data_IF_248174374835
#
_entry.id   IF_248174374835
#
_cell.length_a   1.000
_cell.length_b   1.000
_cell.length_c   1.000
_cell.angle_alpha   90.00
_cell.angle_beta   90.00
_cell.angle_gamma   90.00
#
_symmetry.space_group_name_H-M   'P 1'
#
loop_
_entity.id
_entity.type
_entity.pdbx_description
1 polymer ?
#
# COMPACT_ATOMS: atom_id res chain seq x y z
N UNK A 1 5.02 -19.32 -35.90
CA UNK A 1 4.33 -19.61 -34.45
C UNK A 1 5.60 -19.56 -33.39
N UNK A 2 6.50 -20.29 -32.77
CA UNK A 2 7.50 -19.90 -32.41
C UNK A 2 8.28 -18.66 -32.27
N UNK A 3 8.74 -17.80 -33.35
CA UNK A 3 9.27 -16.76 -33.45
C UNK A 3 8.40 -15.75 -32.87
N UNK A 4 6.85 -15.98 -32.91
CA UNK A 4 5.73 -14.95 -32.91
C UNK A 4 5.52 -15.20 -30.86
N UNK A 5 5.70 -16.41 -30.17
CA UNK A 5 5.73 -16.02 -29.00
C UNK A 5 6.75 -15.82 -28.12
N UNK A 6 7.99 -15.99 -28.54
CA UNK A 6 9.14 -15.50 -28.01
C UNK A 6 9.61 -14.43 -28.26
N UNK A 7 9.57 -13.69 -29.70
CA UNK A 7 9.85 -12.53 -29.57
C UNK A 7 8.65 -11.75 -29.28
N UNK A 8 7.23 -12.17 -28.67
CA UNK A 8 6.57 -10.86 -28.28
C UNK A 8 6.37 -11.22 -26.01
N UNK A 9 6.89 -12.50 -25.86
CA UNK A 9 6.96 -12.51 -24.33
C UNK A 9 7.92 -11.75 -23.77
N UNK A 10 9.10 -12.11 -24.57
CA UNK A 10 10.58 -12.00 -23.88
C UNK A 10 10.63 -10.21 -23.63
N UNK A 11 10.05 -9.68 -24.92
CA UNK A 11 10.12 -7.80 -24.66
C UNK A 11 9.41 -7.64 -23.95
N UNK A 12 7.40 -7.99 -23.56
CA UNK A 12 6.67 -8.41 -22.55
C UNK A 12 7.64 -8.52 -20.90
N UNK A 13 8.16 -9.34 -20.53
CA UNK A 13 8.67 -9.96 -19.65
C UNK A 13 9.93 -9.14 -19.21
N UNK A 14 10.47 -8.69 -19.93
CA UNK A 14 11.63 -7.38 -19.61
C UNK A 14 10.85 -6.16 -19.30
N UNK A 15 9.98 -5.46 -20.06
CA UNK A 15 9.10 -4.35 -20.05
C UNK A 15 8.36 -4.30 -18.84
N UNK A 16 8.01 -5.38 -18.16
CA UNK A 16 7.20 -5.36 -17.32
C UNK A 16 8.33 -5.49 -15.82
N UNK A 17 9.40 -6.31 -16.10
CA UNK A 17 9.76 -6.34 -15.05
C UNK A 17 10.94 -5.11 -15.08
N UNK A 18 11.45 -4.61 -15.73
CA UNK A 18 12.02 -3.02 -15.84
C UNK A 18 10.49 -2.16 -15.28
N UNK A 19 9.24 -1.93 -15.45
CA UNK A 19 8.43 -1.58 -15.29
C UNK A 19 8.04 -1.46 -13.58
N UNK A 20 8.16 -3.20 -13.02
CA UNK A 20 8.39 -3.36 -11.57
C UNK A 20 9.34 -2.44 -11.09
N UNK A 21 10.26 -2.36 -11.48
CA UNK A 21 11.39 -1.88 -10.76
C UNK A 21 11.53 -0.64 -10.73
N UNK A 22 10.74 0.34 -11.58
CA UNK A 22 10.80 1.95 -11.92
C UNK A 22 9.35 2.68 -11.47
N UNK A 23 8.62 2.06 -11.69
CA UNK A 23 7.19 2.47 -11.40
C UNK A 23 7.35 2.41 -9.69
N UNK A 24 6.94 3.57 -8.81
CA UNK A 24 6.29 3.76 -7.72
C UNK A 24 5.12 2.78 -7.57
N UNK A 25 5.02 2.73 -6.39
CA UNK A 25 4.14 0.73 -5.70
C UNK A 25 3.15 0.36 -6.19
N UNK A 26 2.64 1.23 -7.21
CA UNK A 26 0.61 1.25 -7.36
C UNK A 26 0.93 0.65 -8.51
N UNK A 27 1.18 -0.02 -9.31
CA UNK A 27 0.98 -0.73 -10.62
C UNK A 27 1.85 -2.29 -11.04
N UNK A 28 0.47 -2.91 -10.45
CA UNK A 28 0.64 -4.47 -10.90
C UNK A 28 1.48 -5.36 -10.24
N UNK A 29 1.27 -5.55 -8.91
CA UNK A 29 1.61 -6.67 -7.84
C UNK A 29 1.19 -8.34 -8.74
N UNK A 30 0.06 -8.07 -9.83
CA UNK A 30 -0.45 -9.34 -10.42
C UNK A 30 0.96 -9.90 -11.75
N UNK A 31 1.54 -8.81 -12.06
CA UNK A 31 2.18 -9.35 -13.51
C UNK A 31 3.55 -10.05 -13.74
N UNK A 32 4.46 -10.29 -12.21
CA UNK A 32 5.08 -11.29 -12.20
C UNK A 32 4.07 -12.60 -12.18
N UNK A 33 3.61 -12.42 -11.50
CA UNK A 33 2.84 -13.97 -11.20
C UNK A 33 2.17 -14.73 -12.90
N UNK A 34 1.69 -13.60 -13.50
CA UNK A 34 0.84 -13.84 -15.15
C UNK A 34 1.86 -14.30 -15.67
N UNK A 35 3.17 -13.88 -15.98
CA UNK A 35 4.28 -14.59 -16.68
C UNK A 35 4.58 -15.93 -16.96
N UNK A 36 4.67 -16.69 -15.79
CA UNK A 36 5.42 -17.89 -15.44
C UNK A 36 3.65 -18.43 -15.91
N UNK A 37 2.82 -18.07 -15.62
CA UNK A 37 1.54 -18.65 -16.14
C UNK A 37 1.16 -18.60 -17.94
N UNK A 38 1.70 -17.59 -18.44
CA UNK A 38 1.60 -17.37 -19.96
C UNK A 38 2.24 -18.09 -20.38
N UNK A 39 3.83 -18.42 -19.60
CA UNK A 39 4.67 -19.09 -20.52
C UNK A 39 4.47 -20.58 -20.16
N UNK A 40 3.92 -20.95 -19.42
CA UNK A 40 3.58 -22.57 -18.87
C UNK A 40 2.54 -22.80 -20.45
N UNK A 41 1.43 -21.81 -20.11
CA UNK A 41 0.48 -22.45 -21.44
C UNK A 41 0.79 -22.44 -22.68
N UNK A 42 1.73 -21.69 -22.79
CA UNK A 42 2.51 -21.42 -24.15
C UNK A 42 3.06 -22.49 -24.44
N UNK A 43 4.09 -23.02 -23.80
CA UNK A 43 4.65 -24.36 -23.36
C UNK A 43 3.79 -26.03 -23.62
N UNK A 44 2.19 -25.46 -23.20
CA UNK A 44 1.37 -26.75 -23.13
C UNK A 44 0.85 -26.72 -24.85
N UNK A 45 0.53 -25.62 -24.84
CA UNK A 45 0.02 -25.41 -26.72
C UNK A 45 0.86 -25.78 -27.87
N UNK A 46 2.46 -25.06 -27.45
CA UNK A 46 3.90 -25.68 -27.97
C UNK A 46 4.24 -27.24 -27.98
N UNK A 47 3.69 -28.00 -26.94
CA UNK A 47 3.82 -29.43 -27.33
C UNK A 47 2.83 -30.13 -28.11
N UNK A 48 1.80 -29.49 -28.57
CA UNK A 48 0.88 -30.13 -29.57
C UNK A 48 1.94 -30.35 -30.63
N UNK A 49 2.89 -29.56 -31.18
CA UNK A 49 3.48 -30.06 -31.94
C UNK A 49 4.32 -30.69 -32.11
N UNK A 50 5.06 -31.94 -32.17
CA UNK A 50 5.97 -33.02 -32.23
C UNK A 50 7.45 -32.52 -33.02
N UNK A 51 7.89 -31.25 -31.73
CA UNK A 51 9.63 -31.40 -32.34
C UNK A 51 10.32 -31.80 -31.40
N UNK A 52 11.11 -32.38 -31.65
CA UNK A 52 11.96 -32.52 -30.40
C UNK A 52 13.07 -32.06 -29.62
N UNK A 53 13.46 -30.83 -30.44
CA UNK A 53 14.65 -30.32 -29.60
C UNK A 53 13.42 -29.43 -29.01
N UNK A 54 12.29 -28.71 -29.99
CA UNK A 54 11.50 -28.05 -28.86
C UNK A 54 11.52 -28.43 -27.37
N UNK A 55 10.76 -30.31 -26.78
CA UNK A 55 10.81 -30.61 -25.81
C UNK A 55 11.79 -30.41 -24.79
N UNK A 56 13.11 -30.17 -25.19
CA UNK A 56 14.49 -30.31 -24.31
C UNK A 56 14.51 -28.82 -23.92
N UNK A 57 14.58 -27.47 -24.92
CA UNK A 57 14.19 -26.13 -24.70
C UNK A 57 13.49 -26.06 -23.51
N UNK A 58 12.19 -26.59 -23.60
CA UNK A 58 11.15 -26.21 -23.16
C UNK A 58 11.41 -26.34 -21.26
N UNK A 59 11.74 -27.82 -21.55
CA UNK A 59 12.39 -28.76 -20.16
C UNK A 59 13.18 -28.07 -19.31
N UNK A 60 13.99 -27.15 -20.08
CA UNK A 60 15.14 -25.90 -19.13
C UNK A 60 14.47 -24.91 -19.24
N UNK A 61 14.18 -23.77 -20.14
CA UNK A 61 13.26 -22.70 -19.58
C UNK A 61 12.31 -22.85 -18.30
N UNK A 62 11.67 -23.46 -18.59
CA UNK A 62 10.33 -23.54 -17.62
C UNK A 62 10.62 -23.89 -15.87
N UNK A 63 11.89 -24.76 -15.88
CA UNK A 63 12.42 -24.61 -14.43
C UNK A 63 13.30 -22.93 -14.26
N UNK A 64 13.83 -22.86 -15.07
CA UNK A 64 14.87 -21.64 -15.09
C UNK A 64 13.75 -20.78 -14.92
N UNK A 65 12.65 -20.05 -15.37
CA UNK A 65 11.90 -19.19 -15.45
C UNK A 65 11.18 -19.09 -13.79
N UNK A 66 10.74 -20.14 -13.13
CA UNK A 66 10.56 -20.82 -11.79
C UNK A 66 11.08 -20.44 -11.26
N UNK A 67 12.71 -20.81 -11.07
CA UNK A 67 13.69 -20.21 -9.99
C UNK A 67 13.86 -18.78 -9.76
N UNK A 68 13.99 -18.22 -11.13
CA UNK A 68 14.18 -16.44 -10.91
C UNK A 68 12.42 -15.90 -11.17
N UNK A 69 11.83 -16.30 -10.87
CA UNK A 69 10.53 -15.73 -10.28
C UNK A 69 10.36 -16.48 -8.68
N UNK A 70 10.82 -17.09 -8.23
CA UNK A 70 10.81 -17.45 -6.51
C UNK A 70 12.35 -16.76 -6.17
N UNK A 71 13.42 -16.48 -6.94
CA UNK A 71 14.55 -15.44 -6.26
C UNK A 71 13.51 -14.10 -6.64
N UNK A 72 12.77 -13.42 -7.64
CA UNK A 72 12.20 -12.27 -7.16
C UNK A 72 11.52 -12.27 -6.42
N UNK A 73 10.78 -13.16 -5.96
CA UNK A 73 9.92 -13.25 -5.17
C UNK A 73 10.19 -13.17 -3.48
N UNK A 74 10.97 -13.89 -3.13
CA UNK A 74 12.25 -13.66 -2.15
C UNK A 74 12.74 -12.33 -1.93
N UNK A 75 13.83 -11.54 -2.73
CA UNK A 75 13.90 -10.50 -2.85
C UNK A 75 13.07 -9.43 -2.62
N UNK A 76 12.15 -9.39 -3.21
CA UNK A 76 10.85 -8.99 -3.01
C UNK A 76 9.81 -8.79 -2.00
N UNK A 77 10.28 -9.93 -1.35
CA UNK A 77 9.28 -9.85 0.10
C UNK A 77 10.17 -9.96 1.72
N UNK A 78 11.26 -10.00 1.01
CA UNK A 78 12.61 -9.45 1.83
C UNK A 78 13.61 -8.09 1.93
N UNK A 79 13.08 -7.35 0.73
CA UNK A 79 13.61 -6.01 0.22
C UNK A 79 13.52 -4.91 0.66
N UNK A 80 12.92 -5.01 1.62
CA UNK A 80 12.58 -3.95 2.60
C UNK A 80 13.61 -3.91 3.93
N UNK A 81 13.81 -5.27 4.57
CA UNK A 81 15.19 -5.93 5.13
C UNK A 81 16.16 -5.46 4.82
N UNK A 82 16.66 -5.68 3.04
CA UNK A 82 17.97 -6.04 2.24
C UNK A 82 17.83 -4.52 2.08
N UNK A 83 17.29 -4.07 1.95
CA UNK A 83 17.74 -2.73 0.85
C UNK A 83 17.67 -1.14 2.28
N UNK A 84 16.63 -1.54 3.38
CA UNK A 84 16.79 -0.74 4.66
C UNK A 84 18.07 -0.03 4.62
N UNK A 85 19.27 -0.90 4.80
CA UNK A 85 20.61 -0.24 5.05
C UNK A 85 21.19 0.48 4.19
N UNK A 86 20.99 -0.01 3.02
CA UNK A 86 21.28 0.73 1.35
C UNK A 86 20.77 2.55 0.91
N UNK A 87 19.87 2.95 1.69
CA UNK A 87 19.55 4.16 1.30
C UNK A 87 19.73 5.16 2.42
N UNK A 88 21.19 5.89 1.74
CA UNK A 88 21.70 7.15 2.01
C UNK A 88 20.68 7.95 2.03
N UNK A 89 20.40 8.65 3.32
CA UNK A 89 19.20 9.92 3.39
C UNK A 89 18.66 10.92 2.81
N UNK A 90 18.89 10.55 0.51
CA UNK A 90 18.81 11.44 -0.07
C UNK A 90 17.83 10.94 -1.56
N UNK A 91 18.06 9.43 -1.16
CA UNK A 91 17.21 8.74 -2.22
C UNK A 91 15.77 8.20 -1.72
N UNK A 92 15.48 8.41 -0.55
CA UNK A 92 14.25 7.62 0.14
C UNK A 92 12.91 7.38 -1.29
N UNK A 93 12.87 8.72 -2.04
CA UNK A 93 12.49 8.47 -2.96
C UNK A 93 12.12 7.41 -4.03
N UNK A 94 13.43 6.57 -4.09
CA UNK A 94 13.81 5.65 -4.83
C UNK A 94 13.61 4.68 -4.69
N UNK A 95 13.28 3.86 -3.35
CA UNK A 95 13.55 3.19 -3.00
C UNK A 95 12.06 2.75 -2.09
N UNK A 96 11.32 1.68 -2.72
CA UNK A 96 10.00 1.35 -2.68
C UNK A 96 9.69 1.03 -1.22
N UNK A 97 10.64 0.54 -0.68
CA UNK A 97 10.68 -0.11 0.48
C UNK A 97 10.24 0.65 1.58
N UNK A 98 11.13 1.80 1.71
CA UNK A 98 10.94 2.79 2.77
C UNK A 98 9.83 3.81 2.06
N UNK A 99 8.91 3.63 1.54
CA UNK A 99 7.54 4.12 1.12
C UNK A 99 6.93 3.32 2.02
N UNK A 100 6.69 1.99 2.33
CA UNK A 100 6.11 0.98 2.71
C UNK A 100 5.90 1.19 4.87
N UNK A 101 7.59 1.50 4.93
CA UNK A 101 8.35 1.62 6.59
C UNK A 101 7.70 2.46 7.10
N UNK A 102 6.94 3.48 6.04
CA UNK A 102 6.12 4.85 6.77
C UNK A 102 4.60 4.30 7.18
N UNK A 103 4.31 3.66 6.54
CA UNK A 103 2.71 2.84 6.90
C UNK A 103 2.64 2.06 8.15
N UNK A 104 3.91 1.13 7.61
CA UNK A 104 3.67 0.46 9.17
C UNK A 104 4.34 1.45 10.52
N UNK A 105 5.24 2.04 10.17
CA UNK A 105 5.47 2.82 11.64
C UNK A 105 4.15 3.83 12.27
N UNK A 106 3.58 3.96 11.43
CA UNK A 106 2.42 4.55 11.92
C UNK A 106 1.08 3.35 12.34
N UNK A 107 1.27 2.59 12.10
CA UNK A 107 0.08 1.42 12.57
C UNK A 107 0.71 1.46 13.48
N UNK A 108 2.12 0.73 13.97
CA UNK A 108 2.69 0.71 15.65
C UNK A 108 2.25 2.18 16.14
N UNK A 109 2.55 3.03 15.80
CA UNK A 109 2.18 4.00 16.60
C UNK A 109 1.05 4.30 16.98
N UNK A 110 0.06 4.08 16.31
CA UNK A 110 -1.55 4.02 16.47
C UNK A 110 -2.14 2.82 17.32
N UNK A 111 -1.62 2.01 17.40
CA UNK A 111 -1.54 0.37 18.13
C UNK A 111 -1.38 1.28 19.75
N UNK A 112 -0.17 1.90 19.61
CA UNK A 112 0.37 2.31 21.06
C UNK A 112 -0.14 3.58 21.73
N UNK A 113 -0.71 4.25 20.84
CA UNK A 113 -2.02 4.95 21.73
C UNK A 113 -3.05 4.53 22.49
N UNK A 114 -3.07 5.27 23.72
CA UNK A 114 -4.03 4.67 24.95
C UNK A 114 -5.66 5.36 24.26
N UNK A 115 -6.08 4.51 23.73
CA UNK A 115 -7.10 4.21 23.06
C UNK A 115 -8.84 4.43 24.31
N UNK A 116 -8.53 5.00 25.55
CA UNK A 116 -9.50 5.22 25.98
C UNK A 116 -10.50 5.57 25.09
N UNK A 117 -11.63 4.41 25.45
CA UNK A 117 -12.82 4.16 25.43
C UNK A 117 -13.80 4.25 23.58
N UNK A 118 -12.48 4.35 22.83
CA UNK A 118 -12.50 4.12 21.34
C UNK A 118 -11.87 3.12 20.59
N UNK A 119 -12.53 2.22 19.91
CA UNK A 119 -11.75 1.24 19.21
C UNK A 119 -12.13 1.62 17.13
N UNK A 120 -12.82 2.64 17.58
CA UNK A 120 -13.21 3.03 15.81
C UNK A 120 -11.82 4.26 15.23
N UNK A 121 -11.13 3.84 13.89
CA UNK A 121 -10.35 4.50 13.28
C UNK A 121 -11.09 5.00 11.99
N UNK A 122 -10.70 6.19 11.92
CA UNK A 122 -11.40 6.83 10.40
C UNK A 122 -9.75 7.48 9.58
N UNK A 123 -9.86 7.13 8.10
CA UNK A 123 -8.55 7.86 7.44
C UNK A 123 -9.38 8.11 6.44
N UNK A 124 -8.16 9.25 5.35
CA UNK A 124 -9.03 9.43 4.29
C UNK A 124 -8.55 9.31 2.96
N UNK A 125 -7.04 8.46 3.36
CA UNK A 125 -6.08 7.90 2.71
C UNK A 125 -6.52 6.66 2.41
N UNK A 126 -5.82 5.81 1.26
CA UNK A 126 -6.09 4.28 1.07
C UNK A 126 -5.34 3.37 1.65
N UNK A 127 -4.08 4.14 1.31
CA UNK A 127 -2.88 3.44 2.04
C UNK A 127 -3.25 2.90 3.23
N UNK A 128 -3.23 4.02 3.77
CA UNK A 128 -3.68 4.23 5.71
C UNK A 128 -4.86 2.93 6.00
N UNK A 129 -5.81 3.34 4.97
CA UNK A 129 -6.86 2.17 5.54
C UNK A 129 -6.59 0.89 4.85
N UNK A 130 -5.71 0.59 4.18
CA UNK A 130 -5.11 -0.90 4.14
C UNK A 130 -4.55 -1.20 5.16
N UNK A 131 -3.50 -0.20 5.67
CA UNK A 131 -2.01 -0.66 6.34
C UNK A 131 -2.97 -0.92 8.00
N UNK A 132 -4.24 -0.02 8.36
CA UNK A 132 -4.38 -0.50 9.78
C UNK A 132 -5.23 -1.65 9.44
N UNK A 133 -5.83 -1.74 8.62
CA UNK A 133 -6.80 -3.20 9.01
C UNK A 133 -6.18 -4.01 8.77
N UNK A 134 -5.19 -4.25 8.55
CA UNK A 134 -4.13 -5.20 8.38
C UNK A 134 -3.41 -5.80 9.56
N UNK A 135 -2.87 -4.13 10.09
CA UNK A 135 -2.08 -4.25 11.49
C UNK A 135 -2.35 -4.04 13.03
N UNK A 136 -3.77 -3.95 12.63
CA UNK A 136 -5.10 -3.42 13.46
C UNK A 136 -6.30 -4.03 14.11
N UNK A 137 -6.53 -5.43 13.44
CA UNK A 137 -7.27 -6.48 13.37
C UNK A 137 -8.72 -5.99 14.38
N UNK A 138 -8.18 -5.31 15.81
CA UNK A 138 -8.99 -5.20 16.72
C UNK A 138 -9.53 -4.14 16.85
N UNK A 139 -9.23 -2.99 15.81
CA UNK A 139 -10.21 -2.05 15.67
C UNK A 139 -10.95 -2.05 13.98
N UNK A 140 -12.34 -1.26 14.27
CA UNK A 140 -12.76 -0.90 13.44
C UNK A 140 -12.56 0.20 12.64
N UNK A 141 -11.58 0.37 11.36
CA UNK A 141 -11.31 0.70 10.33
C UNK A 141 -12.36 1.40 9.62
N UNK A 142 -12.51 2.62 9.32
CA UNK A 142 -13.48 3.17 8.41
C UNK A 142 -12.65 4.18 7.78
N UNK A 143 -13.48 4.90 6.35
CA UNK A 143 -13.73 5.62 5.06
C UNK A 143 -14.06 7.00 5.80
N UNK A 144 -13.40 7.97 5.42
CA UNK A 144 -13.81 9.51 6.04
C UNK A 144 -14.17 10.12 5.08
N UNK A 145 -14.75 9.34 3.63
CA UNK A 145 -14.76 10.25 2.68
C UNK A 145 -16.50 10.56 2.52
N UNK A 146 -16.62 12.15 2.80
CA UNK A 146 -18.25 11.84 2.42
C UNK A 146 -18.81 12.71 0.56
N UNK A 147 -17.77 12.83 -0.16
CA UNK A 147 -17.95 13.83 -1.48
C UNK A 147 -17.79 12.74 -2.81
N UNK A 148 -17.86 11.25 -2.33
CA UNK A 148 -17.91 10.47 -3.22
C UNK A 148 -17.26 9.08 -3.44
N UNK A 149 -17.03 7.89 -3.99
CA UNK A 149 -16.49 6.61 -4.33
C UNK A 149 -15.40 7.15 -4.76
N UNK A 150 -14.17 6.89 -4.21
CA UNK A 150 -12.75 6.86 -4.92
C UNK A 150 -12.05 5.30 -4.42
N UNK A 151 -12.49 4.79 -3.77
CA UNK A 151 -11.87 3.77 -3.30
C UNK A 151 -12.72 2.78 -2.89
N UNK A 152 -12.32 1.42 -2.77
CA UNK A 152 -13.22 0.57 -2.16
C UNK A 152 -13.98 0.21 -1.33
N UNK A 153 -12.30 1.05 -0.06
CA UNK A 153 -13.19 1.06 1.24
C UNK A 153 -14.32 1.82 1.72
N UNK A 154 -14.52 3.29 1.08
CA UNK A 154 -15.66 3.83 0.83
C UNK A 154 -17.27 3.32 0.38
N UNK A 155 -17.21 2.41 -0.30
CA UNK A 155 -18.22 1.02 -0.12
C UNK A 155 -18.16 0.45 0.49
N UNK A 156 -16.79 -0.38 1.57
CA UNK A 156 -17.72 -1.23 2.33
C UNK A 156 -17.50 -0.92 3.43
N UNK A 157 -16.73 0.28 4.05
CA UNK A 157 -16.35 0.26 5.35
C UNK A 157 -16.66 1.74 5.57
N UNK A 158 -17.86 2.50 5.40
CA UNK A 158 -17.80 4.11 5.40
C UNK A 158 -17.88 4.33 6.89
N UNK A 159 -17.50 5.32 7.57
CA UNK A 159 -18.24 5.77 8.68
C UNK A 159 -19.45 6.12 8.79
N UNK A 160 -20.24 5.00 9.81
CA UNK A 160 -21.69 5.74 10.04
C UNK A 160 -21.90 6.51 10.88
N UNK A 161 -23.19 6.92 10.91
CA UNK A 161 -23.50 8.19 11.73
C UNK A 161 -23.83 7.89 13.16
N UNK A 162 -23.90 7.05 13.28
CA UNK A 162 -23.75 6.16 14.60
C UNK A 162 -22.38 6.09 15.13
N UNK A 163 -21.76 5.56 14.80
CA UNK A 163 -20.07 5.66 15.07
C UNK A 163 -19.77 7.06 14.96
N UNK A 164 -20.29 8.06 14.29
CA UNK A 164 -19.95 9.65 14.32
C UNK A 164 -19.94 9.94 15.71
N UNK A 165 -20.75 9.07 16.24
CA UNK A 165 -21.21 9.71 17.96
C UNK A 165 -20.38 9.32 19.02
N UNK A 166 -19.29 8.24 18.81
CA UNK A 166 -18.48 7.85 19.88
C UNK A 166 -17.13 8.44 19.86
N UNK A 167 -16.36 8.59 20.51
CA UNK A 167 -15.21 8.90 20.19
C UNK A 167 -13.62 8.20 19.30
N UNK A 168 -13.16 9.09 18.41
CA UNK A 168 -13.06 8.28 17.22
C UNK A 168 -11.16 8.70 17.22
N UNK A 169 -10.68 8.36 16.40
CA UNK A 169 -9.41 8.35 16.15
C UNK A 169 -9.14 8.56 14.63
N UNK A 170 -8.69 9.92 13.92
CA UNK A 170 -8.72 10.20 12.87
C UNK A 170 -7.01 10.36 12.49
N UNK A 171 -7.00 9.45 11.84
CA UNK A 171 -5.34 9.22 11.21
C UNK A 171 -5.76 9.84 9.79
N UNK A 172 -5.22 11.21 9.03
CA UNK A 172 -5.48 11.76 8.45
C UNK A 172 -3.71 12.35 7.53
N UNK A 173 -3.89 11.74 6.16
CA UNK A 173 -3.12 12.53 5.01
C UNK A 173 -3.35 13.29 4.64
N UNK A 174 -2.43 14.74 5.30
CA UNK A 174 -2.59 15.69 4.67
C UNK A 174 -1.20 16.62 3.99
N UNK A 175 -1.59 17.99 3.06
CA UNK A 175 -0.16 18.62 2.52
C UNK A 175 0.51 18.84 3.90
N UNK A 176 2.14 19.09 4.14
CA UNK A 176 2.55 19.15 5.34
C UNK A 176 3.13 21.09 4.69
N UNK A 177 1.70 21.65 4.76
CA UNK A 177 1.82 23.16 5.24
C UNK A 177 0.98 23.72 6.01
N UNK A 178 1.01 24.59 6.62
CA UNK A 178 0.44 25.38 7.71
C UNK A 178 -0.61 25.58 7.70
N UNK A 179 -1.04 26.25 6.38
CA UNK A 179 -2.61 26.68 6.09
C UNK A 179 -3.18 25.52 5.72
N UNK A 180 -3.08 24.24 5.52
CA UNK A 180 -4.12 22.87 5.29
C UNK A 180 -3.87 22.45 6.60
N UNK A 181 -3.24 22.20 7.70
CA UNK A 181 -3.37 22.00 9.17
C UNK A 181 -4.52 22.76 9.57
N UNK A 182 -4.19 24.39 9.83
CA UNK A 182 -5.27 25.30 10.05
C UNK A 182 -6.64 25.18 9.69
N UNK A 183 -6.55 24.98 8.59
CA UNK A 183 -7.85 24.80 8.02
C UNK A 183 -8.74 23.32 8.03
N UNK A 184 -8.05 22.41 8.12
CA UNK A 184 -8.76 20.94 8.63
C UNK A 184 -8.84 20.68 9.99
N UNK A 185 -8.10 21.80 11.02
CA UNK A 185 -8.64 22.14 12.28
C UNK A 185 -9.78 22.72 12.56
N UNK A 186 -9.82 23.74 11.72
CA UNK A 186 -11.23 24.42 11.57
C UNK A 186 -12.10 23.82 11.39
N UNK A 187 -12.27 22.79 10.25
CA UNK A 187 -13.44 22.24 9.96
C UNK A 187 -13.42 21.14 10.49
N UNK A 188 -12.58 20.40 11.36
CA UNK A 188 -12.89 19.59 12.50
C UNK A 188 -13.51 19.86 13.81
N UNK A 189 -13.55 21.16 14.06
CA UNK A 189 -13.92 21.93 15.20
C UNK A 189 -15.06 22.56 14.83
N UNK A 190 -15.33 22.71 13.84
CA UNK A 190 -16.94 23.33 13.11
C UNK A 190 -17.88 21.58 13.49
N UNK A 191 -17.38 20.95 13.16
CA UNK A 191 -18.17 19.04 12.70
C UNK A 191 -18.10 18.57 14.37
N UNK A 192 -16.88 18.40 15.43
CA UNK A 192 -16.76 17.97 16.71
C UNK A 192 -16.64 18.71 17.99
N UNK A 193 -16.95 18.41 18.73
CA UNK A 193 -17.27 18.87 20.04
C UNK A 193 -15.31 19.66 20.71
N UNK A 194 -15.05 17.97 20.88
CA UNK A 194 -13.89 17.79 21.06
C UNK A 194 -12.96 17.70 20.36
N UNK A 195 -11.81 18.24 19.96
CA UNK A 195 -10.62 17.73 18.66
C UNK A 195 -9.32 18.36 19.59
N UNK A 196 -8.76 16.97 19.66
CA UNK A 196 -7.22 16.85 19.96
C UNK A 196 -6.14 16.16 19.59
N UNK A 197 -5.47 17.11 19.10
CA UNK A 197 -4.34 16.58 18.50
C UNK A 197 -3.51 15.01 19.53
N UNK A 198 -3.63 13.56 18.83
CA UNK A 198 -2.67 12.92 19.57
C UNK A 198 -0.93 13.18 19.62
N UNK A 199 -0.48 13.90 20.35
CA UNK A 199 0.76 13.83 20.73
C UNK A 199 1.79 12.65 20.30
N UNK A 200 2.23 12.29 19.56
CA UNK A 200 3.11 10.65 19.04
C UNK A 200 4.46 11.16 18.70
N UNK A 201 5.37 10.64 19.54
CA UNK A 201 6.96 10.88 19.51
C UNK A 201 6.97 10.24 17.74
N UNK A 202 7.51 11.48 16.83
CA UNK A 202 8.15 10.30 15.65
C UNK A 202 7.11 10.89 14.75
N UNK A 203 6.17 11.03 14.76
CA UNK A 203 5.30 11.06 13.61
C UNK A 203 5.39 12.39 12.37
N UNK A 204 6.08 13.31 12.92
CA UNK A 204 6.26 14.82 12.08
C UNK A 204 7.52 14.41 10.95
N UNK A 205 8.34 13.60 11.14
CA UNK A 205 9.72 13.04 10.24
C UNK A 205 8.85 11.42 9.22
N UNK A 206 7.74 11.02 9.12
CA UNK A 206 7.37 9.92 8.94
C UNK A 206 7.00 10.47 7.17
N UNK A 207 7.93 9.62 6.28
CA UNK A 207 8.17 9.64 5.43
C UNK A 207 7.06 8.58 4.56
N UNK A 208 5.56 8.90 3.82
CA UNK A 208 4.28 8.21 3.84
C UNK A 208 4.83 8.52 2.30
N UNK A 209 4.98 7.49 1.31
CA UNK A 209 4.80 7.34 0.12
C UNK A 209 5.60 8.05 -0.26
N UNK A 210 6.89 8.36 0.31
CA UNK A 210 8.27 8.50 -0.34
C UNK A 210 8.12 10.12 -0.57
N UNK A 211 6.91 10.85 -0.17
CA UNK A 211 6.03 12.10 -0.33
C UNK A 211 6.60 13.01 0.90
N UNK A 212 7.55 14.00 1.29
CA UNK A 212 7.95 15.02 1.79
C UNK A 212 7.15 16.07 2.30
N UNK A 213 6.12 16.05 0.89
CA UNK A 213 5.26 17.34 0.87
C UNK A 213 3.79 16.72 1.55
N UNK A 214 4.05 15.66 2.27
CA UNK A 214 2.62 14.53 2.93
C UNK A 214 3.06 14.63 4.42
N UNK A 215 1.83 14.86 5.45
CA UNK A 215 2.20 14.36 6.61
C UNK A 215 1.16 13.99 7.45
N UNK A 216 1.33 13.27 8.23
CA UNK A 216 0.22 11.91 8.86
C UNK A 216 0.16 12.85 10.07
N UNK A 217 -1.54 13.49 10.16
CA UNK A 217 -2.10 14.20 11.31
C UNK A 217 -3.06 13.11 11.99
N UNK A 218 -3.04 13.04 13.01
CA UNK A 218 -3.43 11.96 14.28
C UNK A 218 -4.32 12.89 15.33
N UNK A 219 -5.70 12.47 14.99
CA UNK A 219 -6.54 13.33 16.14
C UNK A 219 -7.55 12.82 16.74
N UNK A 220 -7.73 12.93 18.00
CA UNK A 220 -8.99 12.72 18.33
C UNK A 220 -9.95 12.92 18.63
N UNK A 221 -11.33 12.97 17.97
CA UNK A 221 -12.58 13.64 18.11
C UNK A 221 -13.60 13.17 18.24
N UNK A 222 -14.15 13.86 18.88
CA UNK A 222 -15.53 13.59 20.06
C UNK A 222 -16.75 14.22 19.38
N UNK A 223 -17.86 14.37 19.79
CA UNK A 223 -19.45 15.11 19.30
C UNK A 223 -19.82 14.79 20.38
N UNK A 224 -19.86 15.45 21.67
CA UNK A 224 -20.63 15.59 22.68
C UNK A 224 -21.86 16.30 22.19
N UNK A 225 -22.64 14.98 21.97
CA UNK A 225 -24.46 15.06 22.65
C UNK A 225 -24.46 13.82 23.04
N UNK A 226 -24.27 13.57 24.57
CA UNK A 226 -24.89 12.42 25.40
C UNK A 226 -25.24 13.32 26.57
N UNK A 227 -26.43 13.85 26.66
CA UNK A 227 -27.15 14.18 27.56
C UNK A 227 -28.51 13.57 26.62
#
# INVERSE_FOLDING_TARGET
>A
MWVFSATFSLPIFTTVSFLSLISETEINWASPISIPIVIYFSTLVAREQKNSVQTNFMKLAVPITFIINLLFLLLFLNGPKIFGNLSTHGLVTTNPFLQVEGYRTIANIVRDLDHRDGKIIASNDRGLLATLSLYLPNYKIRSLNTTGVYNHWDLKYPLSEKEKKERLLFVLLINNNKDTLQKTMKELREQFTTVEIATAKNTDNLLIQGKTTKKVLLVWVDKEDMV
#
